data_IF_572782743649
#
_entry.id   IF_572782743649
#
_cell.length_a   1.000
_cell.length_b   1.000
_cell.length_c   1.000
_cell.angle_alpha   90.00
_cell.angle_beta   90.00
_cell.angle_gamma   90.00
#
_symmetry.space_group_name_H-M   'P 1'
#
loop_
_entity.id
_entity.type
_entity.pdbx_description
1 polymer ?
#
# COMPACT_ATOMS: atom_id res chain seq x y z
N UNK A 1 1.52 -0.04 -2.53
CA UNK A 1 0.95 -0.58 -3.92
C UNK A 1 0.43 -2.08 -3.75
N UNK A 2 1.00 -3.33 -3.09
CA UNK A 2 0.83 -4.76 -3.49
C UNK A 2 -0.10 -4.88 -2.40
N UNK A 3 -0.52 -4.16 -1.37
CA UNK A 3 -1.63 -4.46 -0.53
C UNK A 3 -2.64 -3.95 -1.14
N UNK A 4 -2.52 -3.15 -1.62
CA UNK A 4 -4.09 -2.25 -2.44
C UNK A 4 -4.67 -2.89 -3.37
N UNK A 5 -3.67 -3.82 -4.10
CA UNK A 5 -4.07 -4.84 -5.32
C UNK A 5 -4.25 -6.38 -4.53
N UNK A 6 -3.88 -6.39 -3.52
CA UNK A 6 -4.18 -7.54 -2.75
C UNK A 6 -5.60 -7.52 -2.22
N UNK A 7 -6.02 -6.45 -1.70
CA UNK A 7 -7.34 -5.60 -1.02
C UNK A 7 -8.39 -6.09 -1.72
N UNK A 8 -8.17 -5.82 -3.57
CA UNK A 8 -9.43 -5.72 -4.45
C UNK A 8 -9.34 -6.94 -4.75
N UNK A 9 -8.61 -8.06 -4.58
CA UNK A 9 -9.01 -9.34 -5.04
C UNK A 9 -7.46 -10.03 -5.90
N UNK A 10 -6.71 -9.17 -6.13
CA UNK A 10 -5.58 -9.38 -7.11
C UNK A 10 -4.47 -9.78 -6.24
N UNK A 11 -3.74 -11.04 -7.26
CA UNK A 11 -2.69 -11.77 -6.86
C UNK A 11 -1.19 -10.72 -6.99
N UNK A 12 -0.64 -10.63 -5.56
CA UNK A 12 0.55 -9.16 -6.08
C UNK A 12 1.43 -10.14 -6.54
N UNK A 13 1.55 -11.26 -7.16
CA UNK A 13 2.72 -11.84 -8.10
C UNK A 13 2.66 -11.84 -9.17
N UNK A 14 1.64 -11.68 -9.88
CA UNK A 14 1.87 -11.04 -11.11
C UNK A 14 1.62 -9.61 -11.45
N UNK A 15 2.20 -8.84 -10.56
CA UNK A 15 2.68 -7.53 -10.37
C UNK A 15 3.02 -6.90 -11.18
N UNK A 16 3.14 -6.10 -12.02
CA UNK A 16 4.55 -4.57 -12.52
C UNK A 16 4.39 -3.78 -11.79
N UNK A 17 5.17 -3.10 -11.79
CA UNK A 17 5.61 -1.76 -11.31
C UNK A 17 5.63 -0.38 -12.43
N UNK A 18 4.79 0.48 -12.08
CA UNK A 18 5.69 1.87 -13.12
C UNK A 18 6.11 2.52 -11.44
N UNK A 19 6.86 3.25 -11.75
CA UNK A 19 7.64 4.03 -10.66
C UNK A 19 7.56 6.01 -11.74
N UNK A 20 6.70 6.53 -10.20
CA UNK A 20 6.76 8.38 -11.28
C UNK A 20 7.68 8.91 -9.73
N UNK A 21 8.99 10.18 -9.72
CA UNK A 21 9.23 10.24 -8.93
C UNK A 21 9.74 11.75 -9.54
N UNK A 22 9.68 12.88 -8.08
CA UNK A 22 9.66 14.13 -8.06
C UNK A 22 10.80 14.68 -7.19
N UNK A 23 11.79 15.27 -8.06
CA UNK A 23 12.76 16.18 -6.88
C UNK A 23 12.96 17.37 -7.30
N UNK A 24 13.49 18.05 -6.93
CA UNK A 24 14.30 19.60 -6.41
C UNK A 24 15.01 19.25 -7.56
N UNK A 25 15.51 20.80 -8.24
CA UNK A 25 16.75 20.95 -8.87
C UNK A 25 17.78 20.20 -8.45
N UNK A 26 18.96 19.22 -9.23
CA UNK A 26 20.32 18.84 -8.88
C UNK A 26 21.41 19.74 -9.27
N UNK A 27 21.42 19.96 -8.09
CA UNK A 27 22.70 21.47 -8.17
C UNK A 27 23.95 20.74 -7.41
N UNK A 28 24.05 19.45 -6.39
CA UNK A 28 25.13 19.28 -5.65
C UNK A 28 24.79 17.59 -5.59
N UNK A 29 25.93 17.02 -4.39
CA UNK A 29 25.87 15.53 -3.83
C UNK A 29 24.57 15.45 -3.32
N UNK A 30 24.28 16.58 -2.59
CA UNK A 30 22.90 16.07 -1.75
C UNK A 30 21.51 16.23 -2.27
N UNK A 31 21.60 16.90 -3.40
CA UNK A 31 20.59 16.78 -4.40
C UNK A 31 20.48 15.45 -5.03
N UNK A 32 21.61 15.06 -5.45
CA UNK A 32 21.28 13.54 -6.04
C UNK A 32 21.50 12.67 -5.38
N UNK A 33 21.80 12.25 -3.99
CA UNK A 33 21.81 11.89 -3.17
C UNK A 33 20.04 11.38 -2.72
N UNK A 34 19.33 12.41 -3.29
CA UNK A 34 17.84 11.43 -2.55
C UNK A 34 17.45 10.96 -3.94
N UNK A 35 16.92 11.15 -4.86
CA UNK A 35 16.49 9.92 -6.09
C UNK A 35 17.41 8.86 -6.29
N UNK A 36 18.91 8.82 -5.65
CA UNK A 36 19.32 7.56 -5.38
C UNK A 36 19.32 6.64 -4.45
N UNK A 37 19.17 7.09 -3.51
CA UNK A 37 18.22 6.76 -1.80
C UNK A 37 17.09 6.26 -2.61
N UNK A 38 15.69 6.65 -2.81
CA UNK A 38 14.83 6.43 -3.26
C UNK A 38 14.71 5.52 -4.41
N UNK A 39 15.48 5.37 -5.26
CA UNK A 39 15.75 4.22 -6.34
C UNK A 39 16.43 2.47 -5.61
N UNK A 40 17.37 3.36 -5.01
CA UNK A 40 17.81 2.04 -4.15
C UNK A 40 16.84 0.85 -3.49
N UNK A 41 15.83 2.05 -2.30
CA UNK A 41 14.57 1.64 -1.85
C UNK A 41 13.57 0.76 -2.71
N UNK A 42 13.75 1.32 -3.97
CA UNK A 42 12.58 0.57 -4.80
C UNK A 42 13.42 -0.40 -5.37
N UNK A 43 14.50 -0.45 -5.85
CA UNK A 43 15.20 -1.80 -6.11
C UNK A 43 15.31 -2.46 -4.74
N UNK A 44 15.61 -2.75 -3.56
CA UNK A 44 15.18 -3.69 -3.17
C UNK A 44 13.79 -3.98 -2.77
N UNK A 45 12.81 -3.21 -2.77
CA UNK A 45 12.04 -4.05 -2.63
C UNK A 45 11.37 -5.07 -3.58
N UNK A 46 11.59 -4.43 -4.97
CA UNK A 46 11.30 -4.91 -6.67
C UNK A 46 12.13 -6.27 -6.16
N UNK A 47 13.37 -6.36 -5.92
CA UNK A 47 14.35 -8.15 -6.00
C UNK A 47 14.06 -8.95 -4.94
N UNK A 48 13.33 -8.33 -3.45
CA UNK A 48 12.92 -8.85 -2.51
C UNK A 48 11.54 -9.38 -2.51
N UNK A 49 10.42 -9.08 -3.15
CA UNK A 49 9.48 -9.32 -3.65
C UNK A 49 9.48 -10.19 -5.01
N UNK A 50 10.40 -9.97 -6.03
CA UNK A 50 10.27 -10.53 -7.66
C UNK A 50 9.62 -9.87 -8.17
N UNK A 51 8.71 -8.43 -7.93
CA UNK A 51 7.99 -7.73 -9.12
C UNK A 51 9.18 -6.89 -9.68
N UNK A 52 9.17 -6.51 -10.83
CA UNK A 52 9.56 -6.24 -11.67
C UNK A 52 9.18 -4.93 -11.90
N UNK A 53 9.32 -3.51 -12.78
CA UNK A 53 9.19 -2.58 -13.07
C UNK A 53 9.09 -2.27 -14.35
N UNK A 54 8.21 -1.76 -15.32
CA UNK A 54 7.92 -2.09 -16.59
C UNK A 54 8.35 -0.47 -17.31
N UNK A 55 8.77 0.32 -16.09
CA UNK A 55 9.33 2.04 -16.62
C UNK A 55 8.54 2.79 -15.50
N UNK A 56 8.86 3.94 -16.24
CA UNK A 56 8.25 5.06 -15.28
C UNK A 56 8.56 6.27 -15.73
N UNK A 57 8.86 7.41 -15.13
CA UNK A 57 9.24 8.82 -15.62
C UNK A 57 9.68 9.49 -14.03
N UNK A 58 10.87 10.27 -14.54
CA UNK A 58 11.45 11.36 -13.51
C UNK A 58 11.60 12.57 -13.57
N UNK A 59 11.02 13.25 -12.84
CA UNK A 59 11.47 14.97 -12.89
C UNK A 59 12.09 15.38 -12.00
N UNK A 60 12.99 15.63 -12.07
CA UNK A 60 14.50 16.39 -11.38
C UNK A 60 14.66 17.57 -11.69
N UNK A 61 13.91 18.54 -11.69
CA UNK A 61 14.04 19.99 -11.74
C UNK A 61 12.55 20.51 -10.76
N UNK A 62 12.38 20.13 -9.85
CA UNK A 62 10.70 20.69 -9.40
C UNK A 62 11.16 21.91 -8.06
N UNK A 63 11.84 22.85 -8.77
CA UNK A 63 12.62 24.05 -7.72
C UNK A 63 11.80 25.38 -8.39
N UNK A 64 10.87 26.22 -7.91
CA UNK A 64 10.37 27.61 -8.19
C UNK A 64 11.11 28.38 -7.66
N UNK A 65 12.14 29.07 -7.79
CA UNK A 65 12.95 30.20 -6.78
C UNK A 65 13.03 29.28 -5.44
N UNK A 66 12.94 29.70 -4.66
CA UNK A 66 13.67 29.09 -3.22
C UNK A 66 12.34 28.17 -2.89
N UNK A 67 11.67 27.90 -3.22
CA UNK A 67 10.78 26.71 -2.74
C UNK A 67 11.06 25.46 -3.87
N UNK A 68 11.22 24.23 -3.15
CA UNK A 68 11.97 23.08 -3.72
C UNK A 68 10.85 21.71 -3.35
N UNK A 69 10.01 20.87 -4.21
CA UNK A 69 8.93 19.94 -4.37
C UNK A 69 9.75 19.22 -3.34
N UNK A 70 9.08 18.75 -2.43
CA UNK A 70 9.43 17.44 -1.66
C UNK A 70 9.71 16.14 -2.31
N UNK A 71 10.93 15.49 -2.07
CA UNK A 71 11.37 14.25 -2.17
C UNK A 71 10.04 13.25 -2.56
N UNK A 72 9.61 12.76 -3.52
CA UNK A 72 8.40 11.81 -4.18
C UNK A 72 9.36 10.54 -4.92
N UNK A 73 8.36 9.54 -4.57
CA UNK A 73 8.46 8.39 -5.17
C UNK A 73 7.07 7.54 -5.31
N UNK A 74 6.27 7.31 -6.10
CA UNK A 74 5.35 6.95 -6.50
C UNK A 74 5.13 6.02 -6.93
N UNK A 75 4.88 4.83 -6.83
CA UNK A 75 4.89 3.44 -6.76
C UNK A 75 3.59 3.31 -7.42
N UNK A 76 2.88 2.60 -9.24
CA UNK A 76 1.84 2.25 -9.65
C UNK A 76 2.10 0.31 -9.48
N UNK A 77 0.78 -0.09 -8.94
CA UNK A 77 0.75 -1.29 -9.58
C UNK A 77 -0.24 -1.53 -10.31
N UNK A 78 0.59 -1.98 -11.33
CA UNK A 78 -0.51 -3.18 -12.28
C UNK A 78 -0.33 -4.49 -12.20
N UNK A 79 -1.95 -5.18 -12.46
CA UNK A 79 -1.86 -6.89 -12.50
C UNK A 79 -3.20 -7.12 -12.88
N UNK A 80 -3.38 -8.31 -13.76
CA UNK A 80 -4.61 -8.71 -14.06
C UNK A 80 -5.11 -9.82 -12.58
N UNK A 81 -6.72 -9.44 -13.20
CA UNK A 81 -7.30 -10.11 -12.28
C UNK A 81 -8.71 -10.88 -12.95
N UNK A 82 -9.29 -11.92 -12.85
CA UNK A 82 -10.48 -12.20 -13.03
C UNK A 82 -11.81 -10.74 -12.39
N UNK A 83 -12.42 -10.70 -13.21
CA UNK A 83 -13.85 -9.62 -12.88
C UNK A 83 -14.57 -10.02 -12.08
N UNK A 84 -14.71 -11.38 -12.01
CA UNK A 84 -15.90 -11.80 -10.67
C UNK A 84 -15.14 -12.18 -9.61
N UNK A 85 -13.44 -12.02 -9.52
CA UNK A 85 -13.00 -11.80 -8.32
C UNK A 85 -12.54 -10.75 -7.67
N UNK A 86 -13.05 -9.75 -8.16
CA UNK A 86 -12.56 -8.33 -7.83
C UNK A 86 -14.03 -7.79 -6.72
N UNK A 87 -13.30 -7.68 -5.49
CA UNK A 87 -14.28 -6.94 -4.32
C UNK A 87 -13.55 -5.53 -4.19
N UNK A 88 -14.50 -5.07 -3.52
CA UNK A 88 -14.72 -3.16 -3.47
C UNK A 88 -14.52 -3.19 -1.55
N UNK A 89 -14.17 -1.97 -1.25
CA UNK A 89 -13.74 -1.44 -0.14
C UNK A 89 -14.52 -1.23 1.09
N UNK A 90 -15.84 -0.97 1.02
CA UNK A 90 -17.09 -0.33 1.69
C UNK A 90 -17.81 -1.97 2.15
N UNK A 91 -17.96 -1.77 3.74
CA UNK A 91 -18.94 -2.61 4.15
C UNK A 91 -20.13 -2.90 3.52
N UNK A 92 -20.62 -4.67 3.05
CA UNK A 92 -21.61 -4.86 2.73
C UNK A 92 -22.69 -5.33 3.82
N UNK A 93 -22.16 -5.97 4.72
CA UNK A 93 -23.55 -6.45 5.29
C UNK A 93 -23.14 -6.04 6.86
N UNK A 94 -24.65 -5.92 7.77
CA UNK A 94 -24.89 -6.49 9.12
C UNK A 94 -24.48 -7.16 9.80
N UNK A 95 -23.17 -7.33 10.66
CA UNK A 95 -22.73 -8.40 11.40
C UNK A 95 -21.72 -9.57 10.85
N UNK A 96 -21.44 -8.81 10.02
CA UNK A 96 -20.15 -9.19 9.52
C UNK A 96 -18.75 -8.66 10.26
N UNK A 97 -17.86 -9.74 10.33
CA UNK A 97 -16.88 -9.49 10.92
C UNK A 97 -15.63 -9.19 10.41
N UNK A 98 -15.07 -7.93 11.15
CA UNK A 98 -13.77 -7.13 10.59
C UNK A 98 -12.53 -8.00 11.38
N UNK A 99 -11.51 -8.26 10.34
CA UNK A 99 -10.32 -8.93 10.45
C UNK A 99 -8.93 -7.53 10.40
N UNK A 100 -8.14 -7.73 11.19
CA UNK A 100 -6.57 -6.66 10.35
C UNK A 100 -5.90 -7.80 10.60
N UNK A 101 -5.32 -7.83 9.79
CA UNK A 101 -4.43 -8.77 8.78
C UNK A 101 -3.20 -7.73 8.86
N UNK A 102 -2.36 -7.65 10.21
CA UNK A 102 -1.28 -6.69 10.76
C UNK A 102 -0.35 -6.94 10.23
N UNK A 103 0.59 -6.01 9.48
CA UNK A 103 1.73 -5.99 9.34
C UNK A 103 2.76 -5.20 10.47
N UNK A 104 3.91 -5.82 10.88
CA UNK A 104 4.74 -5.20 11.68
C UNK A 104 6.25 -5.15 10.92
N UNK A 105 6.64 -3.70 11.09
CA UNK A 105 7.94 -3.15 10.53
C UNK A 105 8.89 -4.31 11.34
N UNK A 106 10.20 -4.33 10.84
CA UNK A 106 10.97 -4.54 11.08
C UNK A 106 11.66 -3.53 12.33
N UNK A 107 12.40 -3.81 13.44
CA UNK A 107 13.28 -3.27 14.31
C UNK A 107 13.70 -1.75 13.63
N UNK A 108 14.76 -2.32 12.62
CA UNK A 108 14.78 -1.28 11.52
C UNK A 108 14.04 -0.14 10.44
N UNK A 109 12.68 -0.12 10.66
CA UNK A 109 11.65 -0.12 9.82
C UNK A 109 11.38 0.17 8.59
N UNK A 110 12.50 -1.11 8.37
CA UNK A 110 12.09 -2.34 6.96
C UNK A 110 10.53 -2.92 7.18
N UNK A 111 10.58 -3.34 6.07
CA UNK A 111 8.96 -4.34 5.64
C UNK A 111 9.47 -5.24 6.32
N UNK A 112 8.71 -6.07 6.71
CA UNK A 112 9.00 -7.66 6.71
C UNK A 112 8.49 -8.06 5.58
N UNK A 113 9.53 -8.84 4.49
CA UNK A 113 8.92 -9.19 3.57
C UNK A 113 8.31 -10.50 3.64
N UNK A 114 8.69 -11.18 4.51
CA UNK A 114 8.26 -12.66 5.00
C UNK A 114 6.83 -12.53 5.07
N UNK A 115 6.87 -11.69 6.28
CA UNK A 115 5.40 -11.81 6.72
C UNK A 115 4.47 -11.28 5.63
N UNK A 116 4.74 -9.92 5.10
CA UNK A 116 3.97 -9.47 4.01
C UNK A 116 3.36 -10.60 2.95
N UNK A 117 4.45 -11.42 2.33
CA UNK A 117 4.05 -12.19 1.66
C UNK A 117 3.37 -12.93 1.91
N UNK A 118 2.97 -13.50 3.24
CA UNK A 118 2.58 -14.59 4.00
C UNK A 118 1.14 -13.56 3.95
N UNK A 119 1.16 -12.79 4.24
CA UNK A 119 -0.35 -11.79 4.55
C UNK A 119 -0.96 -11.72 3.35
N UNK A 120 -0.53 -11.54 2.67
CA UNK A 120 -1.18 -11.41 1.25
C UNK A 120 -1.84 -12.28 0.21
N UNK A 121 -0.82 -13.53 0.57
CA UNK A 121 -1.64 -14.52 -0.04
C UNK A 121 -2.21 -15.14 0.64
N UNK A 122 -2.41 -15.42 2.36
CA UNK A 122 -3.57 -15.37 2.50
C UNK A 122 -5.11 -14.70 2.71
N UNK A 123 -4.82 -13.58 2.70
CA UNK A 123 -6.36 -12.49 1.83
C UNK A 123 -6.03 -13.07 0.46
N UNK A 124 -5.39 -13.19 -0.43
CA UNK A 124 -5.94 -13.61 -1.50
C UNK A 124 -6.69 -14.91 -1.34
N UNK A 125 -6.32 -15.89 -1.07
CA UNK A 125 -6.85 -17.10 -0.78
C UNK A 125 -7.85 -16.93 -0.39
N UNK A 126 -8.03 -16.11 0.66
CA UNK A 126 -9.26 -16.16 1.50
C UNK A 126 -10.72 -14.98 0.61
N UNK A 127 -10.36 -14.00 -0.01
CA UNK A 127 -11.04 -13.66 -1.36
C UNK A 127 -11.35 -14.13 -2.10
N UNK A 128 -10.73 -15.85 -2.95
CA UNK A 128 -10.87 -16.81 -3.79
C UNK A 128 -11.88 -17.28 -3.29
N UNK A 129 -11.62 -17.98 -1.73
CA UNK A 129 -12.94 -18.66 -1.15
C UNK A 129 -14.28 -18.14 -0.65
N UNK A 130 -14.23 -17.11 -1.11
CA UNK A 130 -15.04 -16.11 -0.77
C UNK A 130 -15.62 -15.77 0.12
N UNK A 131 -14.75 -16.20 1.36
CA UNK A 131 -14.75 -15.85 2.92
C UNK A 131 -14.41 -14.16 3.51
N UNK A 132 -13.63 -13.07 2.27
CA UNK A 132 -13.57 -12.04 2.07
C UNK A 132 -14.37 -11.39 1.17
N UNK A 133 -15.30 -10.26 2.17
CA UNK A 133 -16.08 -10.02 0.72
C UNK A 133 -15.89 -8.71 0.54
N UNK A 134 -14.89 -7.91 1.21
CA UNK A 134 -14.68 -6.20 1.13
C UNK A 134 -13.09 -6.49 1.63
N UNK A 135 -12.27 -5.11 1.30
CA UNK A 135 -10.85 -4.72 1.29
C UNK A 135 -10.30 -3.92 1.95
N UNK A 136 -9.64 -3.47 2.72
CA UNK A 136 -9.24 -2.05 2.62
C UNK A 136 -7.40 -2.03 3.13
N UNK A 137 -6.90 -1.73 2.76
CA UNK A 137 -5.32 -1.69 2.11
C UNK A 137 -4.98 -0.60 3.43
N UNK A 138 -4.02 -0.64 4.61
CA UNK A 138 -4.20 0.50 5.41
C UNK A 138 -3.41 1.68 5.17
N UNK A 139 -2.95 2.94 5.62
CA UNK A 139 -2.43 3.74 5.12
C UNK A 139 -1.56 4.70 5.70
N UNK A 140 -1.46 6.08 5.59
CA UNK A 140 -1.29 6.77 6.70
C UNK A 140 -2.48 7.11 7.67
N UNK A 141 -3.92 7.14 7.76
CA UNK A 141 -4.52 7.42 8.91
C UNK A 141 -5.21 6.08 9.36
N UNK A 142 -4.16 5.08 9.31
CA UNK A 142 -4.15 3.76 10.39
C UNK A 142 -5.57 3.12 9.90
N UNK A 143 -5.78 2.66 11.27
CA UNK A 143 -7.22 1.61 11.30
C UNK A 143 -8.58 2.67 11.10
N UNK A 144 -8.09 4.06 11.87
CA UNK A 144 -9.00 4.71 11.78
C UNK A 144 -9.78 5.41 10.18
N UNK A 145 -8.91 5.86 9.62
CA UNK A 145 -8.98 5.46 8.17
C UNK A 145 -9.42 4.84 7.41
N UNK A 146 -9.02 3.67 7.84
CA UNK A 146 -9.54 2.36 6.91
C UNK A 146 -11.25 1.98 7.12
N UNK A 147 -11.81 1.92 8.65
CA UNK A 147 -12.75 2.08 8.99
C UNK A 147 -14.15 3.10 8.49
N UNK A 148 -13.49 4.49 8.81
CA UNK A 148 -14.24 5.26 8.18
C UNK A 148 -14.48 5.60 6.85
N UNK A 149 -13.54 4.94 5.89
CA UNK A 149 -13.77 4.82 4.20
C UNK A 149 -14.64 3.81 4.14
N UNK A 150 -14.73 2.66 4.98
CA UNK A 150 -15.32 1.28 4.70
C UNK A 150 -16.51 1.90 4.93
N UNK A 151 -16.87 2.56 5.85
CA UNK A 151 -18.56 2.77 6.21
C UNK A 151 -19.02 3.50 5.61
N UNK A 152 -18.54 4.39 5.22
CA UNK A 152 -18.62 5.58 3.69
C UNK A 152 -20.12 5.01 2.66
N UNK A 153 -19.78 3.93 1.97
CA UNK A 153 -19.71 3.32 0.47
C UNK A 153 -21.44 2.99 1.12
N UNK A 154 -21.97 2.08 1.77
CA UNK A 154 -23.17 1.66 2.58
C UNK A 154 -23.73 1.83 3.24
N UNK A 155 -22.98 3.07 4.36
CA UNK A 155 -23.32 3.41 5.48
C UNK A 155 -23.77 2.86 6.74
N UNK A 156 -22.72 1.67 6.69
CA UNK A 156 -22.68 0.72 7.69
C UNK A 156 -21.82 1.07 8.76
N UNK A 157 -22.22 1.29 9.88
CA UNK A 157 -21.20 1.29 11.05
C UNK A 157 -20.51 -0.10 11.71
N UNK A 158 -19.13 0.80 11.88
CA UNK A 158 -18.61 -0.13 12.81
C UNK A 158 -18.05 -0.08 14.06
N UNK A 159 -18.54 -1.54 15.15
CA UNK A 159 -18.14 -1.48 16.58
C UNK A 159 -16.70 -2.29 16.39
N UNK A 160 -15.47 -1.81 17.06
CA UNK A 160 -14.41 -2.08 17.67
C UNK A 160 -14.00 -1.80 18.69
N UNK A 161 -13.52 -3.06 19.03
CA UNK A 161 -12.56 -2.82 20.12
C UNK A 161 -11.07 -2.80 19.90
N UNK A 162 -10.20 -1.80 19.97
CA UNK A 162 -9.29 -1.56 20.11
C UNK A 162 -8.41 -1.08 20.99
N UNK A 163 -6.70 -0.35 21.16
CA UNK A 163 -6.19 0.72 21.66
C UNK A 163 -6.47 2.04 20.64
N UNK A 164 -7.19 2.88 21.11
CA UNK A 164 -7.00 4.82 20.84
C UNK A 164 -5.97 4.88 20.62
N UNK A 165 -4.90 4.78 21.25
CA UNK A 165 -3.58 4.96 20.68
C UNK A 165 -3.13 4.67 19.87
N UNK A 166 -3.03 3.30 19.04
CA UNK A 166 -2.78 2.55 17.79
C UNK A 166 -4.07 2.73 16.36
N UNK A 167 -5.16 3.67 16.32
CA UNK A 167 -6.31 3.51 15.88
C UNK A 167 -5.45 4.50 14.68
N UNK A 168 -5.03 5.46 15.33
CA UNK A 168 -3.93 6.68 13.98
C UNK A 168 -2.22 6.02 13.59
N UNK A 169 -2.14 4.78 13.92
CA UNK A 169 -1.18 4.83 13.46
C UNK A 169 -0.61 4.51 12.18
N UNK A 170 0.69 4.56 11.40
CA UNK A 170 0.22 4.34 10.22
C UNK A 170 0.30 2.66 10.11
N UNK A 171 -0.42 2.29 9.04
CA UNK A 171 -0.87 0.52 8.73
C UNK A 171 -0.53 0.35 7.93
N UNK A 172 0.70 0.64 6.96
CA UNK A 172 1.34 0.60 6.04
C UNK A 172 1.36 -1.18 5.51
N UNK A 173 1.29 -1.79 4.95
CA UNK A 173 1.14 -3.22 4.57
C UNK A 173 0.10 -4.03 5.84
N UNK A 174 -1.03 -3.40 6.37
CA UNK A 174 -1.45 -4.28 6.61
C UNK A 174 -2.92 -3.97 6.21
N UNK A 175 -4.00 -5.01 6.42
CA UNK A 175 -5.17 -5.22 5.11
C UNK A 175 -6.44 -5.18 6.24
N UNK A 176 -7.39 -4.12 5.97
CA UNK A 176 -8.39 -4.82 6.88
C UNK A 176 -9.97 -5.50 5.95
#
# INVERSE_FOLDING_TARGET
ACSKVVAAGASYEKMRFSYQEYFERMTDRKSWGKPLSALLGALKMQVEFGLPSIGGKDSMSGTFENINVPPMLMAFGITTVDAGQVISPELKYEGNKLYLIKHTPLENHMPDVGQLKANWKYVHEQIQAENIVSGYALGFGGLAEAICKMSFGNGLDARITYDEKELFNYGYGSIL
#
